data_IF_425220154573
#
_entry.id   IF_425220154573
#
_cell.length_a   1.000
_cell.length_b   1.000
_cell.length_c   1.000
_cell.angle_alpha   90.00
_cell.angle_beta   90.00
_cell.angle_gamma   90.00
#
_symmetry.space_group_name_H-M   'P 1'
#
loop_
_entity.id
_entity.type
_entity.pdbx_description
1 polymer ?
#
# COMPACT_ATOMS: atom_id res chain seq x y z
N UNK A 1 4.74 15.51 5.70
CA UNK A 1 4.04 14.61 4.32
C UNK A 1 4.59 15.74 3.10
N UNK A 2 3.82 15.43 2.01
CA UNK A 2 3.89 16.02 0.96
C UNK A 2 3.15 15.33 0.14
N UNK A 3 2.72 16.53 -1.12
CA UNK A 3 1.45 15.88 -1.81
C UNK A 3 2.06 16.20 -2.86
N UNK A 4 1.63 15.32 -3.85
CA UNK A 4 2.50 15.80 -5.68
C UNK A 4 1.15 15.03 -6.44
N UNK A 5 1.21 15.03 -7.67
CA UNK A 5 0.68 14.50 -8.78
C UNK A 5 1.80 14.11 -9.75
N UNK A 6 1.34 12.83 -10.01
CA UNK A 6 1.97 12.39 -10.88
C UNK A 6 1.29 11.47 -12.30
N UNK A 7 0.73 12.51 -13.36
CA UNK A 7 -0.35 11.57 -14.26
C UNK A 7 0.62 10.42 -14.95
N UNK A 8 -0.71 9.91 -15.10
CA UNK A 8 -0.47 8.25 -15.79
C UNK A 8 0.36 7.40 -14.59
N UNK A 9 1.02 7.45 -13.61
CA UNK A 9 1.31 6.60 -12.62
C UNK A 9 0.87 5.20 -12.44
N UNK A 10 -0.10 5.38 -12.13
CA UNK A 10 -1.66 4.49 -12.22
C UNK A 10 -1.69 3.58 -12.93
N UNK A 11 -1.82 4.14 -13.83
CA UNK A 11 -1.98 3.74 -15.68
C UNK A 11 -0.07 2.42 -16.13
N UNK A 12 0.69 3.84 -15.33
CA UNK A 12 2.40 2.99 -15.77
C UNK A 12 2.40 1.95 -15.17
N UNK A 13 1.63 1.61 -14.05
CA UNK A 13 1.79 0.31 -13.36
C UNK A 13 0.88 -0.64 -13.46
N UNK A 14 -0.28 0.02 -13.54
CA UNK A 14 -1.23 -1.44 -14.20
C UNK A 14 -0.59 -2.00 -15.79
N UNK A 15 0.55 -1.42 -16.38
CA UNK A 15 0.83 -1.83 -17.54
C UNK A 15 1.90 -3.03 -17.18
N UNK A 16 2.78 -2.34 -15.88
CA UNK A 16 3.97 -3.17 -15.66
C UNK A 16 3.78 -4.87 -15.47
N UNK A 17 4.82 -5.46 -16.19
CA UNK A 17 4.83 -6.50 -15.79
C UNK A 17 5.37 -7.24 -14.38
N UNK A 18 5.07 -7.71 -13.42
CA UNK A 18 6.05 -7.79 -12.40
C UNK A 18 5.54 -9.64 -12.08
N UNK A 19 7.38 -10.16 -11.67
CA UNK A 19 7.88 -11.76 -12.17
C UNK A 19 7.27 -12.03 -11.19
N UNK A 20 6.76 -11.65 -9.83
CA UNK A 20 6.18 -12.66 -8.54
C UNK A 20 5.10 -11.82 -7.82
N UNK A 21 3.69 -11.67 -7.77
CA UNK A 21 2.93 -11.41 -6.73
C UNK A 21 2.21 -12.80 -5.98
N UNK A 22 1.61 -11.94 -4.67
CA UNK A 22 0.85 -12.72 -3.60
C UNK A 22 -0.29 -11.63 -3.13
N UNK A 23 -1.49 -12.38 -3.12
CA UNK A 23 -2.16 -11.74 -2.39
C UNK A 23 -3.07 -12.04 -1.10
N UNK A 24 -3.69 -11.24 -0.25
CA UNK A 24 -3.81 -11.03 0.85
C UNK A 24 -5.25 -10.59 1.30
N UNK A 25 -6.30 -11.26 2.14
CA UNK A 25 -7.02 -10.72 2.25
C UNK A 25 -6.94 -9.56 2.89
N UNK A 26 -7.16 -8.09 3.35
CA UNK A 26 -6.64 -7.19 3.69
C UNK A 26 -7.81 -7.32 5.48
N UNK A 27 -7.53 -7.39 6.34
CA UNK A 27 -8.04 -7.63 7.52
C UNK A 27 -8.20 -6.63 8.38
N UNK A 28 -9.21 -5.62 8.30
CA UNK A 28 -9.82 -4.45 8.41
C UNK A 28 -9.55 -4.35 9.84
N UNK A 29 -10.21 -5.06 10.36
CA UNK A 29 -10.05 -5.34 11.70
C UNK A 29 -8.77 -5.82 12.71
N UNK A 30 -7.82 -5.95 12.21
CA UNK A 30 -6.31 -6.89 12.65
C UNK A 30 -5.44 -5.47 11.61
N UNK A 31 -6.09 -4.67 11.29
CA UNK A 31 -4.30 -3.58 10.63
C UNK A 31 -3.25 -3.56 11.23
N UNK A 32 -3.67 -2.90 12.78
CA UNK A 32 -2.85 -2.62 13.49
C UNK A 32 -1.70 -3.88 13.86
N UNK A 33 -1.73 -4.91 13.43
CA UNK A 33 -1.20 -6.01 13.53
C UNK A 33 -0.46 -6.72 12.10
N UNK A 34 -1.16 -6.58 11.27
CA UNK A 34 -1.04 -6.47 9.51
C UNK A 34 0.38 -5.65 9.23
N UNK A 35 0.02 -4.46 9.28
CA UNK A 35 0.66 -3.34 9.11
C UNK A 35 2.04 -3.65 9.18
N UNK A 36 2.42 -3.91 10.84
CA UNK A 36 3.67 -4.12 10.58
C UNK A 36 4.38 -5.64 10.32
N UNK A 37 3.22 -6.52 10.50
CA UNK A 37 3.93 -7.93 9.96
C UNK A 37 4.33 -7.85 8.52
N UNK A 38 4.05 -6.38 7.63
CA UNK A 38 4.61 -6.19 6.24
C UNK A 38 6.45 -6.43 6.27
N UNK A 39 6.72 -5.44 6.91
CA UNK A 39 7.57 -4.57 7.78
C UNK A 39 8.26 -5.61 8.52
N UNK A 40 8.11 -6.62 9.24
CA UNK A 40 8.51 -6.89 10.32
C UNK A 40 10.25 -7.48 9.79
N UNK A 41 10.17 -8.78 8.58
CA UNK A 41 11.19 -9.56 8.61
C UNK A 41 12.46 -8.15 7.06
N UNK A 42 11.60 -7.16 7.22
CA UNK A 42 12.47 -6.05 6.62
C UNK A 42 13.37 -5.14 6.71
N UNK A 43 14.26 -4.44 6.07
CA UNK A 43 15.21 -3.00 6.72
C UNK A 43 14.08 -2.39 7.14
N UNK A 44 14.23 -1.36 7.94
CA UNK A 44 13.35 0.07 7.98
C UNK A 44 13.15 0.43 6.54
N UNK A 45 12.11 0.32 6.06
CA UNK A 45 11.83 1.35 5.51
C UNK A 45 11.58 3.09 5.36
N UNK A 46 12.21 3.92 5.55
CA UNK A 46 12.49 5.03 5.89
C UNK A 46 11.33 6.30 4.80
N UNK A 47 10.98 5.89 3.81
CA UNK A 47 10.84 6.67 2.62
C UNK A 47 9.40 5.77 2.16
N UNK A 48 8.24 6.38 1.96
CA UNK A 48 7.07 5.75 1.24
C UNK A 48 6.07 6.31 0.67
N UNK A 49 5.48 6.35 -0.52
CA UNK A 49 4.03 7.51 -0.90
C UNK A 49 3.30 6.07 -0.97
N UNK A 50 2.02 6.87 -1.12
CA UNK A 50 0.46 6.22 -1.63
C UNK A 50 0.09 6.98 -2.86
N UNK A 51 -0.03 6.15 -3.72
CA UNK A 51 -0.71 6.66 -5.42
C UNK A 51 -2.19 6.61 -5.21
N UNK A 52 -2.78 7.26 -5.32
CA UNK A 52 -4.56 6.99 -5.50
C UNK A 52 -4.68 7.12 -6.76
N UNK A 53 -5.65 5.55 -7.07
CA UNK A 53 -6.24 5.03 -7.97
C UNK A 53 -7.95 5.59 -7.86
N UNK A 54 -8.50 5.10 -7.07
CA UNK A 54 -9.44 5.72 -6.59
C UNK A 54 -10.62 5.70 -4.94
N UNK A 55 -11.77 6.20 -4.81
CA UNK A 55 -12.16 5.63 -3.61
C UNK A 55 -13.65 5.39 -3.80
N UNK A 56 -13.92 4.45 -2.93
CA UNK A 56 -15.37 4.31 -3.06
C UNK A 56 -16.38 4.86 -1.92
N UNK A 57 -15.50 5.46 -1.04
CA UNK A 57 -15.92 6.48 0.08
C UNK A 57 -14.86 7.50 0.64
N UNK A 58 -15.90 8.67 1.42
CA UNK A 58 -14.75 9.59 1.40
C UNK A 58 -13.47 9.11 2.32
N UNK A 59 -12.44 9.55 2.15
CA UNK A 59 -11.17 8.95 2.52
C UNK A 59 -10.64 9.92 4.01
N UNK A 60 -11.86 9.87 5.18
CA UNK A 60 -11.63 10.43 6.10
C UNK A 60 -10.89 10.86 6.99
N UNK A 61 -9.81 9.11 7.33
CA UNK A 61 -8.61 9.38 8.11
C UNK A 61 -7.50 10.03 7.31
N UNK A 62 -7.57 9.86 6.00
CA UNK A 62 -6.23 10.22 5.27
C UNK A 62 -6.49 12.16 5.37
N UNK A 63 -8.03 12.04 4.88
CA UNK A 63 -8.05 13.91 5.04
C UNK A 63 -7.60 14.25 6.52
N UNK A 64 -8.03 13.60 7.45
CA UNK A 64 -7.35 14.26 8.69
C UNK A 64 -5.83 14.09 8.63
N UNK A 65 -4.89 13.22 8.37
CA UNK A 65 -3.94 13.19 8.37
C UNK A 65 -3.13 14.24 7.19
N UNK A 66 -3.86 14.69 6.69
CA UNK A 66 -3.12 15.59 5.57
C UNK A 66 -3.45 17.05 6.40
N UNK A 67 -4.43 17.08 7.05
CA UNK A 67 -4.72 17.77 8.07
C UNK A 67 -3.96 18.71 8.93
N UNK A 68 -3.21 17.33 9.44
CA UNK A 68 -1.92 17.66 10.12
C UNK A 68 -1.16 18.34 9.79
N UNK A 69 -0.29 18.15 8.51
CA UNK A 69 0.28 18.67 8.19
C UNK A 69 0.46 20.03 7.08
N UNK A 70 -0.87 20.10 7.50
CA UNK A 70 -1.58 21.65 6.66
C UNK A 70 -1.90 21.36 5.02
N UNK A 71 -1.49 20.48 4.40
CA UNK A 71 -1.94 19.99 3.33
C UNK A 71 -3.50 20.22 3.10
N UNK A 72 -3.35 20.83 2.07
CA UNK A 72 -4.98 21.12 1.23
C UNK A 72 -4.87 20.77 0.08
N UNK A 73 -6.01 19.93 -0.68
CA UNK A 73 -5.80 19.57 -2.66
C UNK A 73 -6.54 18.24 -2.22
N UNK A 74 -7.07 18.40 -3.68
CA UNK A 74 -8.15 16.66 -3.74
C UNK A 74 -7.60 15.58 -4.15
N UNK A 75 -8.05 14.89 -3.65
CA UNK A 75 -7.29 13.25 -3.86
C UNK A 75 -8.07 13.10 -4.92
N UNK A 76 -7.61 12.84 -6.03
CA UNK A 76 -7.62 12.10 -7.52
C UNK A 76 -7.13 11.26 -8.06
N UNK A 77 -7.25 10.07 -8.70
CA UNK A 77 -5.95 9.82 -9.37
C UNK A 77 -4.61 10.20 -9.74
N UNK A 78 -3.48 9.52 -9.57
CA UNK A 78 -2.45 10.06 -9.40
C UNK A 78 -2.09 10.85 -9.02
N UNK A 79 -3.13 11.04 -7.55
CA UNK A 79 -2.07 12.31 -6.36
C UNK A 79 -1.76 10.75 -5.98
N UNK A 80 -0.16 11.79 -5.46
CA UNK A 80 0.47 10.88 -4.56
C UNK A 80 0.94 11.57 -2.85
N UNK A 81 0.71 10.53 -2.18
CA UNK A 81 1.47 11.14 -0.79
C UNK A 81 2.60 10.59 -0.31
N UNK A 82 3.61 11.59 0.59
CA UNK A 82 5.05 10.68 0.70
C UNK A 82 5.01 11.24 2.03
N UNK A 83 5.51 10.08 2.61
CA UNK A 83 5.98 10.53 3.76
C UNK A 83 7.35 9.92 4.15
N UNK A 84 8.42 10.54 5.37
CA UNK A 84 9.54 9.87 5.48
C UNK A 84 9.71 9.67 6.88
N UNK A 85 10.19 8.57 7.37
CA UNK A 85 10.25 8.22 8.82
C UNK A 85 9.17 6.81 8.84
N UNK A 86 10.33 5.98 9.56
CA UNK A 86 9.58 4.51 9.23
C UNK A 86 8.13 4.22 10.19
N UNK A 87 8.28 5.42 10.63
CA UNK A 87 6.55 4.75 11.96
C UNK A 87 5.23 5.94 10.99
N UNK A 88 5.70 6.86 10.31
CA UNK A 88 4.79 7.63 9.37
C UNK A 88 4.47 6.80 8.20
N UNK A 89 5.31 5.91 7.83
CA UNK A 89 5.22 5.05 6.83
C UNK A 89 4.18 3.94 6.50
N UNK A 90 4.08 3.16 8.03
CA UNK A 90 3.33 2.50 8.45
C UNK A 90 2.18 3.18 8.62
N UNK A 91 1.84 4.31 9.42
CA UNK A 91 0.52 5.02 9.49
C UNK A 91 -0.08 5.06 8.15
N UNK A 92 0.52 5.86 7.24
CA UNK A 92 0.12 6.29 6.06
C UNK A 92 -0.48 4.99 5.36
N UNK A 93 0.45 3.48 5.84
CA UNK A 93 -0.33 2.48 4.74
C UNK A 93 -1.19 2.03 5.61
N UNK A 94 -1.40 1.96 6.52
CA UNK A 94 -2.71 1.59 8.02
C UNK A 94 -3.84 2.12 7.57
N UNK A 95 -3.55 3.96 7.59
CA UNK A 95 -4.79 4.99 7.06
C UNK A 95 -5.30 4.17 5.40
N UNK A 96 -4.49 4.01 4.71
CA UNK A 96 -5.09 3.97 3.03
C UNK A 96 -5.45 2.76 3.14
N UNK A 97 -5.74 1.53 3.58
CA UNK A 97 -6.04 0.19 4.14
C UNK A 97 -7.63 0.65 4.66
N UNK A 98 -7.32 1.21 5.86
CA UNK A 98 -8.75 1.61 6.85
C UNK A 98 -9.62 2.44 6.00
N UNK A 99 -9.02 3.57 5.10
CA UNK A 99 -10.39 4.40 4.50
C UNK A 99 -10.59 3.44 3.10
N UNK A 100 -10.32 2.44 2.89
CA UNK A 100 -10.97 1.28 1.67
C UNK A 100 -10.52 2.34 0.42
N UNK A 101 -8.93 2.63 0.27
CA UNK A 101 -8.66 3.51 -1.13
C UNK A 101 -8.38 2.44 -2.23
N UNK A 102 -8.74 2.43 -3.65
CA UNK A 102 -7.93 2.33 -4.19
C UNK A 102 -6.26 2.60 -4.38
N UNK A 103 -5.29 2.13 -3.86
CA UNK A 103 -3.72 2.84 -4.08
C UNK A 103 -3.14 1.69 -4.04
N UNK A 104 -1.95 2.34 -4.73
CA UNK A 104 -0.64 2.33 -4.84
C UNK A 104 0.54 2.56 -3.96
N UNK A 105 0.96 1.52 -3.22
CA UNK A 105 1.87 1.70 -1.99
C UNK A 105 3.44 1.72 -2.55
N UNK A 106 4.03 2.58 -2.49
CA UNK A 106 5.73 2.53 -3.16
C UNK A 106 6.53 3.13 -2.25
N UNK A 107 7.63 1.87 -1.60
CA UNK A 107 8.83 2.40 -0.48
C UNK A 107 9.74 2.69 -1.91
N UNK A 108 10.54 3.65 -1.04
CA UNK A 108 11.44 4.09 -1.27
C UNK A 108 12.62 2.99 -1.21
N UNK A 109 13.82 2.68 -2.53
CA UNK A 109 14.11 1.50 -2.92
C UNK A 109 12.78 0.15 -2.92
N UNK A 110 12.49 0.68 -4.19
CA UNK A 110 11.59 -0.40 -4.81
C UNK A 110 11.71 -1.79 -4.99
N UNK A 111 11.59 -1.90 -3.63
CA UNK A 111 11.75 -3.86 -3.73
C UNK A 111 10.56 -4.30 -3.47
N UNK A 112 9.38 -3.91 -3.37
CA UNK A 112 8.05 -4.39 -3.51
C UNK A 112 7.09 -3.36 -3.66
N UNK A 113 6.03 -3.82 -4.16
CA UNK A 113 4.72 -2.77 -3.83
C UNK A 113 3.55 -3.09 -3.84
N UNK A 114 2.89 -2.48 -3.32
CA UNK A 114 1.22 -2.80 -2.64
C UNK A 114 0.49 -2.23 -3.82
N UNK A 115 -0.90 -3.05 -4.22
CA UNK A 115 -1.93 -2.37 -4.76
C UNK A 115 -3.22 -2.95 -3.95
N UNK A 116 -3.51 -2.55 -3.27
CA UNK A 116 -5.00 -2.52 -2.92
C UNK A 116 -5.96 -1.80 -3.56
N UNK A 117 -7.75 -2.36 -2.80
CA UNK A 117 -8.67 -1.56 -3.02
C UNK A 117 -9.71 -2.00 -2.20
N UNK A 118 -10.67 -1.60 -2.67
CA UNK A 118 -12.21 -1.48 -1.61
C UNK A 118 -12.85 -3.28 -2.06
N UNK A 119 -12.06 -3.94 -2.46
CA UNK A 119 -12.68 -5.14 -2.65
C UNK A 119 -12.07 -6.27 -1.80
N UNK A 120 -11.06 -5.28 -0.76
CA UNK A 120 -10.78 -6.00 0.69
C UNK A 120 -9.35 -6.79 0.42
N UNK A 121 -8.94 -6.75 -0.89
CA UNK A 121 -7.63 -7.40 -1.43
C UNK A 121 -6.10 -6.60 -0.95
N UNK A 122 -5.27 -7.26 -0.92
CA UNK A 122 -3.69 -6.26 -0.96
C UNK A 122 -3.51 -7.28 -1.67
N UNK A 123 -2.52 -7.21 -2.58
CA UNK A 123 -1.57 -8.29 -3.75
C UNK A 123 -0.37 -6.98 -3.61
N UNK A 124 0.26 -7.85 -3.27
CA UNK A 124 2.20 -7.55 -3.22
C UNK A 124 3.06 -7.85 -4.65
N UNK A 125 3.40 -6.78 -4.90
CA UNK A 125 4.33 -7.07 -6.54
C UNK A 125 5.51 -7.03 -5.88
N UNK A 126 6.64 -7.98 -6.56
CA UNK A 126 7.81 -7.83 -6.48
C UNK A 126 8.84 -8.47 -7.77
N UNK A 127 9.67 -7.94 -7.88
CA UNK A 127 10.82 -8.63 -9.57
C UNK A 127 11.93 -9.58 -8.55
N UNK A 128 12.06 -9.80 -7.23
CA UNK A 128 12.52 -11.17 -7.18
C UNK A 128 11.77 -11.67 -5.77
N UNK A 129 11.65 -13.10 -5.62
CA UNK A 129 11.08 -13.96 -4.69
C UNK A 129 11.53 -13.52 -3.69
N UNK A 130 12.47 -13.43 -3.17
CA UNK A 130 13.29 -13.51 -1.73
C UNK A 130 12.73 -12.00 -1.67
N UNK A 131 12.42 -11.20 -1.85
CA UNK A 131 12.21 -9.81 -1.16
C UNK A 131 10.50 -10.40 -0.63
N UNK A 132 9.91 -11.06 -1.75
CA UNK A 132 8.12 -10.98 -1.73
C UNK A 132 7.94 -12.09 -0.52
N UNK A 133 8.66 -13.28 -0.32
CA UNK A 133 8.75 -14.38 0.52
C UNK A 133 8.92 -14.09 1.91
N UNK A 134 9.40 -13.38 1.90
CA UNK A 134 9.72 -12.58 3.70
C UNK A 134 8.62 -11.60 4.12
N UNK A 135 7.79 -11.14 2.92
CA UNK A 135 6.72 -10.73 3.55
C UNK A 135 5.82 -11.89 3.51
N UNK A 136 5.39 -12.92 2.72
CA UNK A 136 4.41 -13.78 2.69
C UNK A 136 4.90 -14.77 3.98
N UNK A 137 6.04 -15.11 4.48
CA UNK A 137 6.09 -15.81 5.41
C UNK A 137 6.18 -15.24 6.59
N UNK A 138 6.23 -13.72 6.87
CA UNK A 138 5.73 -13.20 7.96
C UNK A 138 4.10 -12.95 8.27
N UNK A 139 3.51 -12.57 7.22
CA UNK A 139 1.89 -12.82 7.50
C UNK A 139 1.41 -13.92 7.27
N UNK A 140 1.61 -15.16 7.12
CA UNK A 140 1.49 -16.40 6.92
C UNK A 140 1.36 -16.73 8.72
N UNK A 141 3.10 -16.42 9.16
CA UNK A 141 2.82 -16.48 10.77
C UNK A 141 2.09 -15.86 11.39
N UNK A 142 2.02 -14.71 11.49
CA UNK A 142 0.61 -14.23 11.86
C UNK A 142 -0.55 -14.95 11.66
N UNK A 143 -0.79 -15.46 10.87
CA UNK A 143 -2.15 -15.92 10.80
C UNK A 143 -3.07 -15.31 9.72
N UNK A 144 -2.54 -14.45 8.96
CA UNK A 144 -3.21 -13.85 7.87
C UNK A 144 -3.38 -15.06 6.75
N UNK A 145 -4.96 -14.10 6.12
CA UNK A 145 -5.49 -15.12 5.15
C UNK A 145 -4.74 -14.62 3.68
N UNK A 146 -3.97 -15.92 3.27
CA UNK A 146 -3.34 -15.92 1.42
C UNK A 146 -4.29 -16.15 0.50
N UNK A 147 -4.73 -15.65 -0.53
CA UNK A 147 -5.41 -15.26 -1.34
C UNK A 147 -5.19 -16.21 -2.26
N UNK A 148 -4.69 -17.90 -2.55
CA UNK A 148 -4.63 -18.61 -3.54
C UNK A 148 -5.33 -18.70 -5.07
N UNK A 149 -4.46 -18.52 -5.84
CA UNK A 149 -4.71 -19.14 -7.37
C UNK A 149 -5.78 -17.30 -7.95
N UNK A 150 -5.28 -16.34 -7.29
CA UNK A 150 -6.12 -15.35 -7.12
C UNK A 150 -5.09 -14.11 -8.40
N UNK A 151 -5.62 -13.69 -9.56
CA UNK A 151 -4.82 -12.95 -10.01
C UNK A 151 -6.10 -11.62 -10.59
N UNK A 152 -4.74 -10.93 -10.59
CA UNK A 152 -5.76 -8.93 -10.52
C UNK A 152 -6.07 -8.90 -11.86
N UNK A 153 -7.12 -8.48 -12.29
CA UNK A 153 -6.94 -7.70 -13.55
C UNK A 153 -7.04 -6.40 -13.88
N UNK A 154 -6.68 -5.77 -14.61
CA UNK A 154 -6.60 -4.48 -14.66
C UNK A 154 -7.49 -3.91 -16.00
#
# INVERSE_FOLDING_TARGET
MTISNTPGAIKKFKRTAWSCQTTFATPLKKLDVFVPAIFSSLEPIKEASITIDGYAFEPKNLIALMSKYSLVGNLQRDTSLTVVDPSKVQELLRIAFSDWLDFLFVPVLKLFVIYADHDEYATFYANTKSNLERIRSSLLLKGFEEIRNYERKF
#
